data_IF_212537358717
#
_entry.id   IF_212537358717
#
_cell.length_a   1.000
_cell.length_b   1.000
_cell.length_c   1.000
_cell.angle_alpha   90.00
_cell.angle_beta   90.00
_cell.angle_gamma   90.00
#
_symmetry.space_group_name_H-M   'P 1'
#
loop_
_entity.id
_entity.type
_entity.pdbx_description
1 polymer ?
#
# COMPACT_ATOMS: atom_id res chain seq x y z
N UNK A 1 -32.80 -0.59 1.79
CA UNK A 1 -31.98 -0.36 0.83
C UNK A 1 -30.78 -1.23 1.22
N UNK A 2 -30.94 -2.21 1.49
CA UNK A 2 -30.15 -3.41 2.08
C UNK A 2 -28.90 -4.47 1.19
N UNK A 3 -29.20 -4.81 -0.20
CA UNK A 3 -28.19 -5.73 -0.74
C UNK A 3 -27.14 -4.25 -1.58
N UNK A 4 -27.89 -3.81 -2.39
CA UNK A 4 -26.87 -2.33 -3.51
C UNK A 4 -25.34 -1.62 -2.59
N UNK A 5 -25.52 -1.87 -1.13
CA UNK A 5 -24.55 -0.88 -0.25
C UNK A 5 -23.45 -1.74 -0.16
N UNK A 6 -24.27 -3.49 0.03
CA UNK A 6 -23.37 -4.71 0.44
C UNK A 6 -22.04 -4.73 -0.52
N UNK A 7 -22.70 -5.11 -2.16
CA UNK A 7 -22.30 -5.28 -3.59
C UNK A 7 -21.27 -3.78 -3.28
N UNK A 8 -21.80 -2.57 -3.38
CA UNK A 8 -20.95 -1.34 -3.48
C UNK A 8 -19.62 -1.50 -2.09
N UNK A 9 -19.39 -1.99 -1.58
CA UNK A 9 -18.40 -2.01 -0.14
C UNK A 9 -17.58 -3.48 -0.87
N UNK A 10 -18.06 -4.38 -1.40
CA UNK A 10 -17.76 -5.31 -1.22
C UNK A 10 -16.46 -5.19 -2.86
N UNK A 11 -17.43 -4.81 -3.94
CA UNK A 11 -16.36 -3.69 -4.93
C UNK A 11 -15.71 -2.45 -5.02
N UNK A 12 -15.72 -1.71 -3.27
CA UNK A 12 -14.80 -1.25 -3.31
C UNK A 12 -13.64 -1.85 -2.48
N UNK A 13 -13.68 -2.97 -1.73
CA UNK A 13 -12.61 -3.56 -1.20
C UNK A 13 -11.56 -4.45 -1.96
N UNK A 14 -12.39 -4.59 -3.14
CA UNK A 14 -11.78 -5.68 -4.13
C UNK A 14 -10.79 -4.54 -5.06
N UNK A 15 -11.23 -3.00 -5.26
CA UNK A 15 -10.58 -2.41 -5.98
C UNK A 15 -9.58 -1.88 -5.25
N UNK A 16 -9.50 -1.50 -4.05
CA UNK A 16 -8.23 -1.03 -3.07
C UNK A 16 -7.25 -2.66 -2.82
N UNK A 17 -7.89 -3.66 -2.64
CA UNK A 17 -7.23 -4.92 -3.08
C UNK A 17 -6.37 -4.75 -4.24
N UNK A 18 -6.90 -4.72 -5.40
CA UNK A 18 -6.29 -4.86 -6.49
C UNK A 18 -4.94 -3.71 -6.59
N UNK A 19 -5.44 -2.44 -5.94
CA UNK A 19 -4.20 -1.40 -5.84
C UNK A 19 -3.17 -1.48 -4.78
N UNK A 20 -3.18 -2.27 -3.83
CA UNK A 20 -2.29 -2.90 -3.01
C UNK A 20 -1.18 -4.19 -3.30
N UNK A 21 -2.32 -5.28 -4.16
CA UNK A 21 -1.54 -5.98 -5.19
C UNK A 21 -0.35 -4.99 -5.85
N UNK A 22 -0.97 -4.25 -6.59
CA UNK A 22 0.51 -3.41 -7.59
C UNK A 22 1.24 -2.55 -6.76
N UNK A 23 0.87 -2.51 -5.35
CA UNK A 23 1.59 -1.59 -4.88
C UNK A 23 2.87 -2.44 -4.24
N UNK A 24 2.75 -3.94 -3.97
CA UNK A 24 3.60 -4.96 -4.08
C UNK A 24 4.46 -5.30 -5.09
N UNK A 25 3.79 -5.12 -6.31
CA UNK A 25 4.44 -5.42 -7.39
C UNK A 25 5.85 -4.39 -7.56
N UNK A 26 5.14 -2.94 -7.45
CA UNK A 26 6.22 -2.30 -7.50
C UNK A 26 7.55 -1.86 -6.54
N UNK A 27 7.15 -2.60 -5.29
CA UNK A 27 8.11 -2.86 -4.37
C UNK A 27 8.72 -3.68 -4.85
N UNK A 28 8.74 -5.14 -4.96
CA UNK A 28 9.73 -6.41 -5.34
C UNK A 28 10.17 -6.29 -6.45
N UNK A 29 9.45 -5.06 -7.66
CA UNK A 29 10.22 -4.46 -9.12
C UNK A 29 11.49 -3.74 -8.14
N UNK A 30 11.14 -2.47 -7.56
CA UNK A 30 12.37 -1.92 -7.08
C UNK A 30 13.32 -2.80 -6.44
N UNK A 31 12.99 -3.53 -5.53
CA UNK A 31 14.12 -4.42 -4.77
C UNK A 31 15.05 -4.88 -5.86
N UNK A 32 14.08 -5.43 -7.00
CA UNK A 32 14.86 -6.76 -7.96
C UNK A 32 15.83 -5.74 -8.75
N UNK A 33 15.68 -4.01 -9.06
CA UNK A 33 16.47 -3.34 -9.88
C UNK A 33 17.84 -3.01 -8.94
N UNK A 34 17.41 -2.82 -7.71
CA UNK A 34 17.94 -2.27 -6.71
C UNK A 34 19.14 -3.08 -6.19
N UNK A 35 18.82 -4.70 -6.25
CA UNK A 35 19.98 -6.22 -6.06
C UNK A 35 20.45 -6.13 -7.22
N UNK A 36 19.73 -5.92 -8.58
CA UNK A 36 20.86 -6.01 -9.88
C UNK A 36 21.99 -4.12 -10.00
N UNK A 37 21.67 -3.65 -9.08
CA UNK A 37 22.13 -2.63 -9.48
C UNK A 37 22.67 -1.59 -10.43
N UNK A 38 20.73 -1.89 -10.55
CA UNK A 38 20.57 -0.72 -11.49
C UNK A 38 20.06 0.97 -11.14
N UNK A 39 20.74 1.67 -10.55
CA UNK A 39 20.27 2.36 -9.41
C UNK A 39 19.42 3.56 -10.29
N UNK A 40 20.04 3.63 -11.73
CA UNK A 40 19.92 5.00 -12.91
C UNK A 40 17.74 4.67 -12.85
N UNK A 41 17.35 3.73 -12.59
CA UNK A 41 16.19 3.53 -12.72
C UNK A 41 15.36 4.49 -11.15
N UNK A 42 16.18 4.24 -10.47
CA UNK A 42 15.41 4.65 -8.92
C UNK A 42 14.74 5.89 -8.72
N UNK A 43 14.50 7.06 -9.50
CA UNK A 43 14.11 8.02 -9.66
C UNK A 43 12.12 7.40 -10.35
N UNK A 44 12.58 6.62 -11.55
CA UNK A 44 11.05 5.82 -12.24
C UNK A 44 10.38 4.70 -11.10
N UNK A 45 11.22 4.08 -10.20
CA UNK A 45 10.40 3.54 -10.01
C UNK A 45 9.99 3.69 -8.48
N UNK A 46 10.48 4.77 -7.92
CA UNK A 46 9.96 6.03 -6.90
C UNK A 46 8.97 6.74 -7.00
N UNK A 47 8.72 7.36 -8.50
CA UNK A 47 7.53 8.05 -8.96
C UNK A 47 6.36 6.99 -9.26
N UNK A 48 6.48 5.41 -9.26
CA UNK A 48 5.60 4.68 -9.98
C UNK A 48 4.91 4.00 -8.65
N UNK A 49 5.96 4.02 -7.40
CA UNK A 49 5.23 3.67 -5.80
C UNK A 49 4.29 4.88 -5.64
N UNK A 50 5.11 6.23 -5.93
CA UNK A 50 4.03 7.28 -5.18
C UNK A 50 2.95 7.13 -5.98
N UNK A 51 2.76 7.10 -7.47
CA UNK A 51 1.52 6.87 -8.37
C UNK A 51 0.70 6.18 -7.53
N UNK A 52 0.93 4.98 -7.06
CA UNK A 52 0.12 3.58 -6.63
C UNK A 52 -0.20 4.46 -5.62
N UNK A 53 0.65 4.89 -4.68
CA UNK A 53 0.06 5.30 -3.16
C UNK A 53 -1.46 6.49 -3.24
N UNK A 54 -0.68 7.44 -4.28
CA UNK A 54 -1.77 8.13 -4.29
C UNK A 54 -3.40 8.11 -4.87
N UNK A 55 -2.90 6.84 -5.47
CA UNK A 55 -4.45 6.18 -5.98
C UNK A 55 -4.81 5.82 -4.74
N UNK A 56 -4.13 5.21 -4.11
CA UNK A 56 -4.62 4.04 -2.76
C UNK A 56 -5.40 5.20 -2.03
N UNK A 57 -5.14 6.14 -2.15
CA UNK A 57 -6.33 7.40 -0.95
C UNK A 57 -7.22 7.65 -1.42
N UNK A 58 -7.44 7.57 -2.88
CA UNK A 58 -9.36 7.51 -3.65
C UNK A 58 -9.75 6.23 -2.99
N UNK A 59 -9.54 5.00 -3.57
CA UNK A 59 -9.48 3.83 -2.80
C UNK A 59 -9.73 3.90 -1.55
N UNK A 60 -9.31 3.72 -0.58
CA UNK A 60 -9.21 4.49 0.40
C UNK A 60 -10.59 4.71 1.37
N UNK A 61 -10.82 6.26 0.77
CA UNK A 61 -11.64 7.53 0.83
C UNK A 61 -13.28 6.36 0.30
N UNK A 62 -13.31 6.13 -1.22
CA UNK A 62 -14.45 5.34 -1.60
C UNK A 62 -14.85 3.98 -0.55
N UNK A 63 -13.57 2.99 -0.43
CA UNK A 63 -14.41 2.02 0.96
C UNK A 63 -14.71 2.69 2.22
N UNK A 64 -14.15 3.85 2.51
CA UNK A 64 -14.56 4.15 3.99
C UNK A 64 -16.37 4.75 3.72
N UNK A 65 -16.73 5.33 2.86
CA UNK A 65 -17.96 5.88 2.37
C UNK A 65 -19.13 4.63 2.21
N UNK A 66 -18.45 3.68 1.23
CA UNK A 66 -19.54 2.17 1.20
C UNK A 66 -19.77 1.42 3.00
N UNK A 67 -18.47 1.45 2.65
CA UNK A 67 -18.17 0.76 4.63
C UNK A 67 -19.22 1.44 5.93
N UNK A 68 -19.05 2.85 6.01
CA UNK A 68 -19.97 3.55 6.55
C UNK A 68 -21.39 3.25 6.11
N UNK A 69 -21.80 3.34 5.01
CA UNK A 69 -23.36 3.29 4.43
C UNK A 69 -23.74 1.97 4.91
N UNK A 70 -22.86 0.90 4.64
CA UNK A 70 -23.27 -0.75 5.60
C UNK A 70 -23.65 -0.87 6.80
N UNK A 71 -22.57 -0.16 7.65
CA UNK A 71 -22.37 0.00 8.98
C UNK A 71 -23.47 0.94 9.58
N UNK A 72 -24.17 1.76 8.64
CA UNK A 72 -25.40 2.04 9.12
C UNK A 72 -26.43 0.99 8.78
N UNK A 73 -26.84 1.09 7.56
CA UNK A 73 -27.98 0.09 7.04
C UNK A 73 -27.63 -1.12 8.19
N UNK A 74 -27.07 -1.50 8.54
CA UNK A 74 -26.56 -2.92 9.60
C UNK A 74 -26.88 -2.32 11.20
N UNK A 75 -26.67 -1.30 11.50
CA UNK A 75 -27.54 -0.72 12.51
C UNK A 75 -26.06 -0.87 13.31
N UNK A 76 -24.88 -1.18 12.78
CA UNK A 76 -23.48 -0.24 13.17
C UNK A 76 -23.15 1.78 13.48
N UNK A 77 -22.11 1.88 14.50
CA UNK A 77 -21.54 2.53 14.30
C UNK A 77 -20.86 2.91 12.60
N UNK A 78 -21.09 4.25 11.80
CA UNK A 78 -20.32 4.90 10.81
C UNK A 78 -18.80 4.32 10.72
N UNK A 79 -17.87 3.92 11.55
CA UNK A 79 -16.57 4.28 12.00
C UNK A 79 -16.68 2.78 12.07
N UNK A 80 -17.42 1.34 11.73
CA UNK A 80 -17.44 -0.33 12.11
C UNK A 80 -16.22 -0.64 11.55
N UNK A 81 -15.09 -1.68 12.09
CA UNK A 81 -14.29 -2.15 11.45
C UNK A 81 -14.93 -3.28 10.68
N UNK A 82 -14.31 -3.96 9.68
CA UNK A 82 -14.80 -4.68 8.40
C UNK A 82 -15.01 -6.29 9.75
N UNK A 83 -13.81 -6.24 10.63
CA UNK A 83 -14.58 -7.26 11.82
C UNK A 83 -15.69 -7.57 12.18
N UNK A 84 -16.15 -6.25 12.31
CA UNK A 84 -17.46 -6.09 12.98
C UNK A 84 -17.74 -6.30 12.05
N UNK A 85 -18.36 -5.15 10.88
CA UNK A 85 -19.03 -5.93 9.59
C UNK A 85 -19.58 -7.31 9.50
N UNK A 86 -18.66 -8.01 9.37
CA UNK A 86 -18.75 -9.39 8.82
C UNK A 86 -19.53 -10.20 10.14
N UNK A 87 -19.23 -9.63 11.38
CA UNK A 87 -19.81 -10.24 12.80
C UNK A 87 -21.47 -9.84 12.39
N UNK A 88 -21.93 -8.80 12.25
CA UNK A 88 -23.15 -7.94 12.21
C UNK A 88 -23.59 -8.36 10.23
N UNK A 89 -23.54 -8.96 9.72
CA UNK A 89 -24.26 -9.31 8.53
C UNK A 89 -24.86 -9.94 8.54
N UNK A 90 -26.05 -9.63 7.81
CA UNK A 90 -27.61 -10.14 8.18
C UNK A 90 -27.06 -11.58 7.29
N UNK A 91 -27.88 -12.85 7.60
CA UNK A 91 -27.91 -13.88 6.94
C UNK A 91 -27.89 -13.61 5.69
N UNK A 92 -27.18 -14.26 5.13
CA UNK A 92 -27.06 -14.27 3.29
C UNK A 92 -25.59 -14.84 3.09
N UNK A 93 -24.85 -14.31 1.93
CA UNK A 93 -23.55 -14.72 1.22
C UNK A 93 -22.52 -13.47 1.83
N UNK A 94 -23.11 -12.28 2.31
CA UNK A 94 -22.51 -11.19 2.82
C UNK A 94 -21.42 -11.37 3.65
N UNK A 95 -22.00 -12.58 5.11
CA UNK A 95 -20.94 -12.53 6.10
C UNK A 95 -19.46 -13.82 5.63
N UNK A 96 -19.50 -14.43 4.67
CA UNK A 96 -18.55 -15.34 3.89
C UNK A 96 -17.85 -14.12 2.95
N UNK A 97 -18.43 -13.25 1.61
CA UNK A 97 -17.88 -12.54 1.33
C UNK A 97 -16.89 -11.56 1.97
N UNK A 98 -17.82 -10.63 3.12
CA UNK A 98 -16.42 -9.75 3.43
C UNK A 98 -15.51 -10.72 4.18
N UNK A 99 -15.78 -11.87 4.94
CA UNK A 99 -14.67 -12.68 5.32
C UNK A 99 -13.32 -12.67 4.42
N UNK A 100 -13.51 -13.25 3.61
CA UNK A 100 -12.51 -13.56 2.09
C UNK A 100 -12.32 -12.09 1.76
N UNK A 101 -12.24 -10.82 1.59
CA UNK A 101 -12.01 -9.67 1.54
C UNK A 101 -11.15 -9.43 2.89
N UNK A 102 -11.40 -9.57 4.16
CA UNK A 102 -11.03 -9.44 5.25
C UNK A 102 -9.38 -10.42 5.24
N UNK A 103 -9.83 -11.59 4.78
CA UNK A 103 -8.30 -12.84 5.22
C UNK A 103 -7.55 -12.40 3.86
N UNK A 104 -8.13 -11.88 2.12
CA UNK A 104 -7.01 -11.55 1.75
C UNK A 104 -6.25 -10.09 2.02
N UNK A 105 -7.14 -9.12 2.41
CA UNK A 105 -6.52 -7.81 2.62
C UNK A 105 -5.61 -8.01 3.88
N UNK A 106 -5.42 -9.02 5.02
CA UNK A 106 -4.59 -9.00 5.90
C UNK A 106 -3.25 -9.90 5.37
N UNK A 107 -3.44 -10.76 4.45
CA UNK A 107 -2.27 -11.41 4.23
C UNK A 107 -1.50 -10.31 3.40
N UNK A 108 -2.30 -9.24 2.08
CA UNK A 108 -1.58 -8.43 1.52
C UNK A 108 -0.69 -7.54 2.38
N UNK A 109 -1.70 -6.88 3.40
CA UNK A 109 -0.86 -5.92 4.20
C UNK A 109 0.60 -6.56 4.65
N UNK A 110 0.13 -7.53 5.37
CA UNK A 110 1.61 -8.53 6.36
C UNK A 110 2.77 -8.65 4.97
N UNK A 111 2.39 -9.08 3.53
CA UNK A 111 3.31 -9.38 2.45
C UNK A 111 4.08 -7.87 2.11
N UNK A 112 2.88 -6.62 2.29
CA UNK A 112 3.76 -5.16 1.92
C UNK A 112 4.62 -4.93 3.04
N UNK A 113 4.50 -4.91 4.36
CA UNK A 113 4.99 -4.84 5.87
C UNK A 113 6.28 -5.36 4.99
N UNK A 114 6.29 -6.53 4.80
CA UNK A 114 7.69 -7.43 4.92
C UNK A 114 8.60 -6.96 3.62
N UNK A 115 7.69 -6.92 2.69
CA UNK A 115 8.16 -6.16 1.00
C UNK A 115 8.99 -4.42 1.13
N UNK A 116 7.87 -3.71 2.41
CA UNK A 116 8.80 -2.46 2.17
C UNK A 116 10.00 -2.19 3.53
N UNK A 117 10.28 -3.15 4.45
CA UNK A 117 11.09 -3.44 5.57
C UNK A 117 12.33 -4.05 4.51
N UNK A 118 12.24 -5.07 3.90
CA UNK A 118 13.30 -5.45 3.15
C UNK A 118 13.49 -4.47 1.53
N UNK A 119 13.08 -3.86 1.39
CA UNK A 119 13.78 -2.57 0.04
C UNK A 119 14.06 -1.94 1.04
N UNK A 120 13.66 -1.27 2.26
CA UNK A 120 14.53 0.04 2.70
C UNK A 120 15.89 -0.74 3.53
N UNK A 121 15.77 -2.08 4.12
CA UNK A 121 16.86 -2.59 3.79
C UNK A 121 18.29 -2.34 2.70
N UNK A 122 17.50 -3.15 1.90
CA UNK A 122 18.44 -3.27 0.29
C UNK A 122 18.99 -1.52 0.17
N UNK A 123 18.34 -0.66 0.18
CA UNK A 123 18.73 0.20 -0.62
C UNK A 123 19.40 1.42 0.70
N UNK A 124 19.45 1.04 2.06
CA UNK A 124 20.11 1.28 3.28
C UNK A 124 22.18 0.89 2.83
N UNK A 125 21.39 -0.38 2.02
CA UNK A 125 23.21 -0.96 1.97
C UNK A 125 23.55 -0.18 0.92
N UNK A 126 23.21 0.92 0.21
CA UNK A 126 23.71 1.05 -1.14
C UNK A 126 24.60 2.38 -0.68
N UNK A 127 25.67 2.39 -0.95
CA UNK A 127 26.60 3.96 -0.79
C UNK A 127 25.99 5.12 -1.24
N UNK A 128 25.78 6.20 0.20
CA UNK A 128 25.11 7.40 -0.41
C UNK A 128 25.98 8.53 -1.28
N UNK A 129 26.95 7.95 -1.76
CA UNK A 129 27.83 8.80 -3.30
C UNK A 129 27.91 8.12 -4.34
N UNK A 130 27.09 7.24 -4.45
CA UNK A 130 26.53 6.49 -5.66
C UNK A 130 27.96 5.72 -6.00
N UNK A 131 28.06 5.16 -6.89
CA UNK A 131 29.48 4.57 -7.56
C UNK A 131 30.21 5.60 -7.59
N UNK A 132 31.65 6.02 -7.61
CA UNK A 132 32.46 6.96 -7.88
C UNK A 132 32.44 6.93 -9.83
N UNK A 133 32.15 8.04 -9.78
CA UNK A 133 32.06 8.97 -11.56
C UNK A 133 33.78 9.57 -11.62
N UNK A 134 33.58 9.79 -13.10
CA UNK A 134 34.75 10.84 -13.59
C UNK A 134 35.10 12.07 -12.30
N UNK A 135 35.74 12.00 -12.68
CA UNK A 135 36.99 13.12 -11.46
C UNK A 135 36.52 14.76 -12.55
N UNK A 136 35.54 15.73 -11.57
CA UNK A 136 35.09 16.72 -12.02
C UNK A 136 33.69 17.36 -11.57
N UNK A 137 32.97 18.15 -12.25
CA UNK A 137 31.74 19.03 -11.91
C UNK A 137 31.04 17.96 -12.35
N UNK A 138 31.01 16.91 -13.49
CA UNK A 138 29.86 16.26 -14.32
C UNK A 138 29.64 15.37 -13.17
N UNK A 139 30.61 14.42 -12.81
CA UNK A 139 30.81 12.96 -11.59
C UNK A 139 29.99 13.98 -10.59
N UNK A 140 30.60 14.97 -10.11
CA UNK A 140 29.98 15.38 -8.85
C UNK A 140 28.48 15.78 -9.14
N UNK A 141 28.09 15.54 -9.98
CA UNK A 141 26.27 16.02 -10.30
C UNK A 141 25.59 14.92 -10.44
N UNK A 142 26.06 13.48 -11.01
CA UNK A 142 25.88 12.35 -11.01
C UNK A 142 25.83 11.88 -9.52
N UNK A 143 26.35 11.62 -8.88
CA UNK A 143 26.40 11.29 -7.54
C UNK A 143 25.62 11.56 -6.53
N UNK A 144 25.38 13.66 -6.73
CA UNK A 144 24.27 14.13 -6.37
C UNK A 144 23.16 13.76 -6.51
N UNK A 145 22.64 13.36 -7.70
CA UNK A 145 21.46 12.92 -8.33
C UNK A 145 20.59 11.45 -7.99
N UNK A 146 22.14 10.35 -7.95
CA UNK A 146 21.98 9.55 -7.51
C UNK A 146 21.95 9.34 -5.53
N UNK A 147 22.41 10.11 -5.38
CA UNK A 147 21.74 10.48 -3.49
C UNK A 147 21.01 10.73 -3.83
N UNK A 148 19.99 11.98 -4.31
CA UNK A 148 19.01 12.36 -4.03
C UNK A 148 17.60 11.61 -4.82
N UNK A 149 17.97 10.41 -5.79
CA UNK A 149 17.42 9.34 -6.27
C UNK A 149 16.99 7.97 -4.97
N UNK A 150 18.50 7.84 -4.50
CA UNK A 150 17.99 6.85 -3.03
C UNK A 150 17.20 7.70 -1.87
N UNK A 151 17.66 9.41 -1.73
CA UNK A 151 16.64 9.42 -0.10
C UNK A 151 15.13 9.52 -0.61
N UNK A 152 14.86 9.64 -1.67
CA UNK A 152 13.25 9.94 -2.56
C UNK A 152 12.72 8.26 -2.46
N UNK A 153 13.70 7.19 -2.70
CA UNK A 153 12.95 6.00 -2.68
C UNK A 153 13.16 5.19 -1.59
N UNK A 154 13.84 5.68 -0.63
CA UNK A 154 13.37 5.30 0.86
C UNK A 154 12.62 6.27 1.77
N UNK A 155 12.08 7.28 1.36
CA UNK A 155 10.91 8.20 1.75
C UNK A 155 9.80 7.45 1.28
N UNK A 156 9.52 7.06 0.06
CA UNK A 156 8.96 6.21 -0.60
C UNK A 156 8.20 5.06 -0.16
N UNK A 157 9.22 4.22 0.31
CA UNK A 157 9.25 2.92 0.86
C UNK A 157 8.57 2.91 2.09
N UNK A 158 8.46 4.04 3.07
CA UNK A 158 8.53 4.15 3.82
C UNK A 158 7.03 4.39 4.35
N UNK A 159 6.55 5.21 3.38
CA UNK A 159 5.22 5.54 3.25
C UNK A 159 3.89 4.13 2.50
N UNK A 160 4.65 3.27 2.26
CA UNK A 160 4.02 1.66 1.66
C UNK A 160 3.28 1.26 3.24
N UNK A 161 3.27 1.11 4.12
CA UNK A 161 2.66 -0.20 5.43
C UNK A 161 1.71 1.28 4.94
N UNK A 162 0.07 0.24 5.21
CA UNK A 162 -1.27 1.38 5.18
C UNK A 162 -1.79 1.26 6.85
N UNK A 163 -1.27 1.99 7.64
CA UNK A 163 -1.68 1.75 8.87
C UNK A 163 -3.10 2.00 9.04
N UNK A 164 -4.04 2.94 8.52
CA UNK A 164 -5.48 3.43 8.66
C UNK A 164 -6.21 2.22 8.32
N UNK A 165 -5.59 1.19 7.28
CA UNK A 165 -6.06 -0.01 6.64
C UNK A 165 -6.18 -0.82 7.31
N UNK A 166 -5.10 -1.42 8.62
CA UNK A 166 -4.67 -2.50 9.33
C UNK A 166 -5.80 -1.88 10.64
N UNK A 167 -5.53 -0.77 10.76
CA UNK A 167 -7.24 -0.76 11.58
C UNK A 167 -8.11 -0.71 11.32
N UNK A 168 -8.73 -0.44 9.82
CA UNK A 168 -9.99 -0.54 9.54
C UNK A 168 -10.35 -2.47 9.15
N UNK A 169 -9.45 -3.06 9.46
CA UNK A 169 -9.22 -4.18 9.04
C UNK A 169 -9.15 -5.21 10.99
N UNK A 170 -9.49 -4.23 12.11
CA UNK A 170 -9.97 -4.61 13.12
C UNK A 170 -8.45 -5.05 13.66
N UNK A 171 -7.06 -3.95 13.58
CA UNK A 171 -6.05 -4.14 14.28
C UNK A 171 -5.90 -3.14 15.55
N UNK A 172 -5.01 -3.38 16.22
CA UNK A 172 -5.30 -2.35 17.53
C UNK A 172 -4.98 -1.21 17.24
N UNK A 173 -5.91 0.42 17.80
CA UNK A 173 -5.36 1.50 17.29
C UNK A 173 -4.42 1.67 18.53
N UNK A 174 -3.37 1.46 18.02
CA UNK A 174 -2.50 2.21 18.84
C UNK A 174 -2.37 3.38 19.03
#
# INVERSE_FOLDING_TARGET
>A
MGPMSASDLSAALWQERRQLELLLFRLETQRLHVEAGNLEWLNFMASEVEAVLDRLRFEALARSVESAAVATAWGLPAQATLVELVSAAPAGPWPEILREHLDALRELLARLGAAARVNEEALQTLPRTGRPGPAGAAGLLDQLTTAGNLERSLAVVRRAPQPLLAQYLGGDRG
#
